data_IF_644582469817
#
_entry.id   IF_644582469817
#
_cell.length_a   1.000
_cell.length_b   1.000
_cell.length_c   1.000
_cell.angle_alpha   90.00
_cell.angle_beta   90.00
_cell.angle_gamma   90.00
#
_symmetry.space_group_name_H-M   'P 1'
#
loop_
_entity.id
_entity.type
_entity.pdbx_description
1 polymer ?
#
# COMPACT_ATOMS: atom_id res chain seq x y z
N UNK A 1 -15.62 -0.14 15.50
CA UNK A 1 -15.52 0.50 14.62
C UNK A 1 -14.15 0.67 14.45
N UNK A 2 -13.03 0.25 13.23
CA UNK A 2 -11.75 -0.26 13.15
C UNK A 2 -11.03 0.22 13.99
N UNK A 3 -10.93 2.16 13.51
CA UNK A 3 -10.08 3.39 14.13
C UNK A 3 -10.41 3.12 15.56
N UNK A 4 -11.36 3.62 16.19
CA UNK A 4 -11.67 3.50 17.51
C UNK A 4 -10.80 2.01 18.26
N UNK A 5 -11.38 1.13 17.62
CA UNK A 5 -10.96 -0.65 17.90
C UNK A 5 -9.10 -0.15 17.75
N UNK A 6 -8.59 0.15 17.06
CA UNK A 6 -7.19 0.15 17.25
C UNK A 6 -6.19 1.51 17.58
N UNK A 7 -7.22 2.57 18.24
CA UNK A 7 -6.76 3.85 18.96
C UNK A 7 -5.47 3.32 19.60
N UNK A 8 -5.39 2.73 20.68
CA UNK A 8 -4.19 2.31 21.32
C UNK A 8 -2.83 2.01 20.75
N UNK A 9 -3.07 1.67 19.54
CA UNK A 9 -1.65 1.11 18.64
C UNK A 9 -1.25 2.63 17.66
N UNK A 10 -1.96 3.51 18.03
CA UNK A 10 -1.45 5.11 17.55
C UNK A 10 -0.08 5.58 18.25
N UNK A 11 0.73 6.22 17.61
CA UNK A 11 1.68 6.65 18.45
C UNK A 11 2.28 8.03 17.70
N UNK A 12 2.24 9.36 18.11
CA UNK A 12 2.19 10.51 17.45
C UNK A 12 3.77 10.71 17.10
N UNK A 13 4.98 10.01 17.37
CA UNK A 13 6.45 9.87 17.09
C UNK A 13 6.14 9.20 15.94
N UNK A 14 5.41 8.29 15.79
CA UNK A 14 5.34 7.49 13.89
C UNK A 14 4.95 8.16 13.18
N UNK A 15 4.00 9.91 13.17
CA UNK A 15 3.65 10.36 11.84
C UNK A 15 1.99 11.03 13.01
N UNK A 16 1.47 11.90 11.76
CA UNK A 16 0.66 12.84 11.92
C UNK A 16 -1.01 11.46 12.13
N UNK A 17 -1.87 11.63 12.88
CA UNK A 17 -2.92 10.80 13.11
C UNK A 17 -4.03 10.86 11.72
N UNK A 18 -4.33 11.76 11.12
CA UNK A 18 -4.92 11.50 10.06
C UNK A 18 -4.07 10.26 9.11
N UNK A 19 -3.06 10.46 8.98
CA UNK A 19 -2.35 9.49 8.31
C UNK A 19 -2.46 8.03 8.70
N UNK A 20 -2.80 8.18 9.99
CA UNK A 20 -2.38 6.86 10.28
C UNK A 20 -3.80 6.10 10.09
N UNK A 21 -5.35 7.12 10.65
CA UNK A 21 -6.45 7.33 10.06
C UNK A 21 -6.65 6.46 8.90
N UNK A 22 -6.07 6.86 7.76
CA UNK A 22 -5.92 7.52 6.02
C UNK A 22 -5.59 5.28 5.96
N UNK A 23 -4.38 4.94 6.62
CA UNK A 23 -3.83 3.88 6.34
C UNK A 23 -4.54 2.59 6.69
N UNK A 24 -5.79 3.17 7.90
CA UNK A 24 -6.46 1.78 8.53
C UNK A 24 -8.10 1.73 7.45
N UNK A 25 -8.04 2.81 6.55
CA UNK A 25 -9.64 3.12 6.03
C UNK A 25 -9.18 2.15 4.63
N UNK A 26 -7.74 2.53 3.82
CA UNK A 26 -7.58 1.80 2.95
C UNK A 26 -6.79 0.82 3.10
N UNK A 27 -6.72 -0.09 4.11
CA UNK A 27 -6.39 -1.28 4.01
C UNK A 27 -7.40 -2.01 4.27
N UNK A 28 -8.74 -1.34 4.82
CA UNK A 28 -10.33 -2.03 4.81
C UNK A 28 -10.64 -2.35 3.87
N UNK A 29 -10.39 -0.92 2.63
CA UNK A 29 -10.92 -0.78 1.56
C UNK A 29 -10.50 -2.13 0.65
N UNK A 30 -9.08 -1.86 0.63
CA UNK A 30 -8.38 -3.33 0.07
C UNK A 30 -8.95 -4.42 0.59
N UNK A 31 -8.73 -4.97 1.86
CA UNK A 31 -9.62 -6.10 2.40
C UNK A 31 -10.76 -6.39 2.09
N UNK A 32 -12.09 -5.33 1.33
CA UNK A 32 -13.22 -5.67 1.13
C UNK A 32 -12.97 -6.10 -0.24
N UNK A 33 -12.23 -5.13 -1.14
CA UNK A 33 -12.21 -5.60 -2.89
C UNK A 33 -11.43 -7.09 -3.50
N UNK A 34 -10.42 -7.07 -2.09
CA UNK A 34 -10.13 -8.85 -2.43
C UNK A 34 -11.03 -10.00 -1.55
N UNK A 35 -11.90 -9.47 -0.98
CA UNK A 35 -12.75 -10.76 -0.13
C UNK A 35 -13.49 -11.02 -1.50
N UNK A 36 -13.61 -12.61 -0.97
CA UNK A 36 -13.76 -13.63 -1.99
C UNK A 36 -15.65 -13.32 -3.01
N UNK A 37 -16.24 -12.61 -1.92
CA UNK A 37 -17.91 -12.16 -2.05
C UNK A 37 -17.54 -11.07 -3.20
N UNK A 38 -16.97 -9.89 -3.17
CA UNK A 38 -16.57 -8.90 -4.49
C UNK A 38 -15.60 -9.68 -5.57
N UNK A 39 -14.52 -10.65 -5.61
CA UNK A 39 -14.58 -11.55 -6.26
C UNK A 39 -15.76 -12.45 -7.48
N UNK A 40 -16.74 -12.73 -6.38
CA UNK A 40 -17.38 -13.72 -6.85
C UNK A 40 -18.82 -12.64 -7.82
N UNK A 41 -19.08 -11.79 -7.05
CA UNK A 41 -20.07 -10.55 -7.34
C UNK A 41 -19.68 -9.92 -9.00
N UNK A 42 -17.76 -10.21 -9.13
CA UNK A 42 -17.68 -9.70 -10.01
C UNK A 42 -17.51 -10.47 -11.65
N UNK A 43 -17.78 -11.88 -11.03
CA UNK A 43 -17.42 -12.87 -11.75
C UNK A 43 -19.07 -13.48 -12.75
N UNK A 44 -20.22 -12.92 -11.90
CA UNK A 44 -20.94 -12.91 -12.09
C UNK A 44 -22.28 -11.63 -12.84
N UNK A 45 -21.18 -10.71 -12.53
CA UNK A 45 -21.88 -9.47 -13.46
C UNK A 45 -20.85 -9.49 -14.83
N UNK A 46 -21.50 -10.34 -15.95
CA UNK A 46 -20.75 -10.07 -17.41
C UNK A 46 -21.47 -9.19 -17.66
N UNK A 47 -21.59 -7.78 -17.45
CA UNK A 47 -21.82 -6.92 -18.60
C UNK A 47 -20.68 -5.96 -18.70
N UNK A 48 -20.74 -5.77 -19.80
CA UNK A 48 -19.65 -4.95 -20.62
C UNK A 48 -19.86 -3.33 -20.18
N UNK A 49 -18.71 -2.79 -19.24
CA UNK A 49 -18.34 -1.52 -19.12
C UNK A 49 -17.04 -1.56 -18.40
N UNK A 50 -16.22 -1.72 -19.42
CA UNK A 50 -14.47 -1.74 -19.14
C UNK A 50 -14.62 -0.32 -19.64
N UNK A 51 -14.83 0.73 -18.24
CA UNK A 51 -14.34 1.95 -18.07
C UNK A 51 -13.52 1.97 -17.30
N UNK A 52 -11.92 2.13 -18.15
CA UNK A 52 -10.78 2.73 -17.44
C UNK A 52 -11.35 3.94 -16.34
N UNK A 53 -11.31 4.10 -15.44
CA UNK A 53 -10.62 5.08 -14.67
C UNK A 53 -9.74 5.72 -14.63
N UNK A 54 -10.14 6.48 -15.55
CA UNK A 54 -9.12 7.93 -15.86
C UNK A 54 -8.60 8.33 -14.54
N UNK A 55 -7.52 7.62 -13.67
CA UNK A 55 -6.83 7.91 -12.63
C UNK A 55 -5.93 9.40 -12.65
N UNK A 56 -6.18 10.08 -14.66
CA UNK A 56 -5.40 11.56 -14.61
C UNK A 56 -6.17 12.36 -13.88
N UNK A 57 -7.52 12.43 -13.67
CA UNK A 57 -8.12 14.00 -13.17
C UNK A 57 -8.46 13.98 -11.75
N UNK A 58 -7.62 13.46 -11.07
CA UNK A 58 -7.50 13.28 -9.54
C UNK A 58 -5.92 13.63 -9.37
N UNK A 59 -5.10 13.43 -10.43
CA UNK A 59 -3.92 13.94 -9.98
C UNK A 59 -3.14 15.02 -10.52
N UNK A 60 -4.21 15.80 -10.67
CA UNK A 60 -4.06 17.86 -11.05
C UNK A 60 -4.08 18.52 -9.87
N UNK A 61 -4.99 18.16 -8.84
CA UNK A 61 -5.08 19.08 -8.12
C UNK A 61 -4.54 19.38 -7.13
N UNK A 62 -3.80 18.64 -5.85
CA UNK A 62 -3.26 18.83 -4.75
C UNK A 62 -2.08 17.58 -4.78
N UNK A 63 -1.07 17.12 -5.11
CA UNK A 63 0.02 16.98 -4.72
C UNK A 63 1.57 16.80 -4.49
N UNK A 64 1.62 18.02 -3.93
CA UNK A 64 3.04 18.76 -4.27
C UNK A 64 4.28 17.63 -3.65
N UNK A 65 3.51 16.96 -2.52
CA UNK A 65 4.69 15.97 -1.78
C UNK A 65 4.71 14.34 -3.20
N UNK A 66 3.81 13.88 -3.71
CA UNK A 66 4.09 12.83 -4.50
C UNK A 66 5.19 13.20 -5.83
N UNK A 67 5.23 14.28 -6.26
CA UNK A 67 6.26 14.61 -7.39
C UNK A 67 7.82 13.57 -7.19
N UNK A 68 8.16 13.71 -5.64
CA UNK A 68 9.21 13.00 -5.86
C UNK A 68 9.84 11.82 -5.09
N UNK A 69 8.85 10.88 -4.90
CA UNK A 69 8.52 9.36 -4.22
C UNK A 69 8.59 8.19 -5.09
N UNK A 70 8.23 8.92 -6.33
CA UNK A 70 8.52 7.32 -7.68
C UNK A 70 9.80 7.68 -7.89
N UNK A 71 10.44 8.88 -8.04
CA UNK A 71 11.82 8.87 -8.70
C UNK A 71 12.67 8.15 -7.24
N UNK A 72 12.48 8.45 -6.10
CA UNK A 72 13.14 8.17 -5.21
C UNK A 72 13.41 6.55 -5.05
N UNK A 73 12.15 5.62 -4.92
CA UNK A 73 12.21 4.59 -5.11
C UNK A 73 12.44 3.68 -6.24
N UNK A 74 12.95 4.63 -7.36
CA UNK A 74 13.86 4.00 -8.25
C UNK A 74 15.23 4.00 -8.01
N UNK A 75 15.65 4.67 -7.08
CA UNK A 75 17.23 4.61 -6.56
C UNK A 75 17.09 3.68 -5.38
N UNK A 76 16.49 3.35 -5.01
CA UNK A 76 16.75 1.63 -3.94
C UNK A 76 17.22 0.55 -4.92
N UNK A 77 18.31 -0.66 -4.55
CA UNK A 77 17.82 -1.66 -4.95
C UNK A 77 16.72 -2.29 -5.72
N UNK A 78 16.91 -2.91 -6.45
CA UNK A 78 15.98 -3.57 -7.20
C UNK A 78 14.89 -4.51 -6.10
N UNK A 79 15.26 -5.31 -5.45
CA UNK A 79 14.88 -6.30 -4.82
C UNK A 79 13.86 -5.30 -3.15
N UNK A 80 14.46 -4.50 -3.05
CA UNK A 80 13.90 -3.44 -2.10
C UNK A 80 12.78 -2.46 -2.62
N UNK A 81 13.13 -2.16 -4.03
CA UNK A 81 11.47 -1.61 -4.96
C UNK A 81 10.87 -2.33 -4.87
N UNK A 82 10.85 -3.87 -5.57
CA UNK A 82 10.06 -4.68 -5.38
C UNK A 82 9.14 -4.96 -4.38
N UNK A 83 9.79 -4.71 -3.37
CA UNK A 83 8.80 -4.99 -2.44
C UNK A 83 8.41 -3.58 -1.42
N UNK A 84 8.43 -2.77 -1.80
CA UNK A 84 7.97 -1.39 -1.78
C UNK A 84 6.98 -1.15 -2.62
N UNK A 85 7.27 -2.00 -3.84
CA UNK A 85 6.42 -1.64 -4.86
C UNK A 85 4.82 -2.45 -4.80
N UNK A 86 5.10 -3.97 -3.89
CA UNK A 86 4.32 -4.82 -3.73
C UNK A 86 3.29 -3.66 -2.67
N UNK A 87 3.88 -3.84 -1.41
CA UNK A 87 3.55 -3.40 -0.47
C UNK A 87 2.59 -2.05 -0.31
N UNK A 88 3.27 -0.42 -0.89
CA UNK A 88 2.74 0.59 -1.01
C UNK A 88 1.74 0.82 -2.47
N UNK A 89 2.20 0.51 -3.65
CA UNK A 89 1.75 0.46 -4.81
C UNK A 89 0.44 -0.21 -5.13
N UNK A 90 0.63 -1.68 -4.78
CA UNK A 90 -0.30 -2.91 -5.09
C UNK A 90 -0.92 -3.27 -3.79
N UNK A 91 -1.03 -2.94 -2.77
CA UNK A 91 -1.06 -3.30 -1.64
C UNK A 91 -0.94 -4.58 -0.73
N UNK A 92 0.39 -5.41 -1.54
CA UNK A 92 0.17 -6.20 -0.50
C UNK A 92 0.62 -6.57 0.72
N UNK A 93 0.11 -7.37 1.60
CA UNK A 93 0.44 -7.30 3.04
C UNK A 93 1.81 -8.31 2.98
N UNK A 94 2.47 -7.96 4.24
CA UNK A 94 3.84 -8.56 4.21
C UNK A 94 3.63 -10.17 4.14
N UNK A 95 2.47 -10.56 4.79
CA UNK A 95 2.61 -12.00 4.25
C UNK A 95 2.17 -12.62 3.19
N UNK A 96 1.27 -11.80 2.72
CA UNK A 96 0.68 -11.79 0.71
C UNK A 96 2.48 -11.75 -0.05
N UNK A 97 3.26 -11.08 0.53
CA UNK A 97 4.19 -10.64 -0.09
C UNK A 97 5.39 -12.23 -0.01
N UNK A 98 5.33 -12.33 1.69
CA UNK A 98 5.98 -13.51 2.29
C UNK A 98 5.78 -15.07 0.79
N UNK A 99 4.16 -14.99 0.83
CA UNK A 99 4.11 -16.24 -0.35
C UNK A 99 3.98 -16.22 -1.70
N UNK A 100 4.12 -15.04 -1.94
CA UNK A 100 4.07 -14.41 -3.73
C UNK A 100 5.71 -14.43 -3.64
N UNK A 101 6.83 -13.96 -3.06
CA UNK A 101 8.25 -14.21 -3.59
C UNK A 101 8.73 -15.47 -2.86
N UNK A 102 8.12 -16.29 -2.44
CA UNK A 102 8.79 -17.89 -1.72
C UNK A 102 9.72 -17.21 -0.28
N UNK A 103 9.61 -15.90 0.06
CA UNK A 103 10.70 -15.70 1.04
C UNK A 103 9.89 -15.64 2.39
N UNK A 104 10.83 -16.37 3.60
CA UNK A 104 10.49 -16.02 5.02
C UNK A 104 10.16 -14.49 5.09
N UNK A 105 8.62 -14.72 5.92
CA UNK A 105 8.53 -13.51 6.54
C UNK A 105 9.42 -12.55 7.23
N UNK A 106 10.27 -13.14 7.82
CA UNK A 106 11.06 -12.31 8.66
C UNK A 106 12.42 -11.78 7.76
N UNK A 107 12.23 -12.42 6.91
CA UNK A 107 13.45 -11.60 5.24
C UNK A 107 12.06 -10.17 4.98
N UNK A 108 11.04 -11.04 4.58
CA UNK A 108 10.31 -9.91 4.28
C UNK A 108 10.31 -8.34 5.09
N UNK A 109 9.78 -8.61 6.56
CA UNK A 109 10.31 -7.76 7.42
C UNK A 109 11.14 -7.25 7.55
N UNK A 110 12.32 -7.63 7.34
CA UNK A 110 13.81 -6.66 7.70
C UNK A 110 13.97 -6.42 6.25
N UNK A 111 13.47 -6.76 4.99
CA UNK A 111 14.02 -5.79 4.05
C UNK A 111 13.09 -4.69 3.63
N UNK A 112 11.99 -4.75 3.76
CA UNK A 112 10.97 -3.50 3.60
C UNK A 112 11.84 -2.41 4.66
N UNK A 113 11.92 -2.92 6.11
CA UNK A 113 12.52 -2.25 7.24
C UNK A 113 13.74 -1.43 6.49
N UNK A 114 14.84 -1.85 5.82
CA UNK A 114 15.95 -1.56 5.71
C UNK A 114 15.57 -0.60 4.39
N UNK A 115 14.52 -0.99 3.16
CA UNK A 115 14.58 -0.50 2.52
C UNK A 115 13.65 1.33 2.83
N UNK A 116 12.68 1.09 4.06
CA UNK A 116 12.67 2.11 4.50
C UNK A 116 13.55 3.85 5.32
N UNK A 117 14.50 2.46 5.62
CA UNK A 117 15.68 3.85 6.31
C UNK A 117 16.42 3.79 5.12
N UNK A 118 16.33 3.02 4.17
CA UNK A 118 17.21 3.99 2.72
C UNK A 118 16.60 5.00 2.19
N UNK A 119 15.03 4.59 1.87
CA UNK A 119 14.25 6.24 1.46
C UNK A 119 14.58 6.95 2.82
N UNK A 120 14.26 6.80 4.32
CA UNK A 120 14.25 7.83 5.14
C UNK A 120 15.75 8.72 4.76
N UNK A 121 16.87 7.99 4.50
CA UNK A 121 18.23 8.72 4.14
C UNK A 121 18.20 9.67 2.88
N UNK A 122 17.41 9.31 1.69
CA UNK A 122 17.35 10.47 0.46
C UNK A 122 16.33 11.46 1.38
N UNK A 123 15.30 12.05 1.96
CA UNK A 123 14.87 12.62 2.83
C UNK A 123 15.71 13.28 4.08
#
# INVERSE_FOLDING_TARGET
MKVWDKINDYDAAKGRLFTWMLNIARNLALDKLRSKEYKAKMKTDDVSENVFISDERYASANKPEFIGIKEMVEKLPAEQKKLIDLMYFQGYSQSEISEELQMPLGTVKTRVRAAMISLRQLF
#
